data_IF_668282791000
#
_entry.id   IF_668282791000
#
_cell.length_a   1.000
_cell.length_b   1.000
_cell.length_c   1.000
_cell.angle_alpha   90.00
_cell.angle_beta   90.00
_cell.angle_gamma   90.00
#
_symmetry.space_group_name_H-M   'P 1'
#
loop_
_entity.id
_entity.type
_entity.pdbx_description
1 polymer ?
#
# COMPACT_ATOMS: atom_id res chain seq x y z
N UNK A 1 -6.34 5.93 13.75
CA UNK A 1 -6.25 7.21 12.57
C UNK A 1 -6.59 6.10 11.20
N UNK A 2 -7.38 6.62 10.38
CA UNK A 2 -7.37 6.15 8.90
C UNK A 2 -7.06 7.39 8.12
N UNK A 3 -5.19 6.42 7.10
CA UNK A 3 -4.94 7.44 6.37
C UNK A 3 -5.70 6.63 4.87
N UNK A 4 -6.31 7.74 4.55
CA UNK A 4 -6.91 7.39 2.86
C UNK A 4 -5.64 8.06 1.63
N UNK A 5 -5.42 6.82 1.32
CA UNK A 5 -4.48 7.03 0.18
C UNK A 5 -4.96 6.64 -1.23
N UNK A 6 -4.74 8.24 -2.10
CA UNK A 6 -5.40 7.83 -3.22
C UNK A 6 -4.65 8.03 -4.53
N UNK A 7 -3.33 7.20 -4.86
CA UNK A 7 -2.93 6.99 -5.82
C UNK A 7 -1.95 5.76 -6.05
N UNK A 8 -2.21 5.21 -7.17
CA UNK A 8 -1.81 3.44 -7.29
C UNK A 8 -0.76 3.06 -6.87
N UNK A 9 -0.42 1.82 -6.84
CA UNK A 9 0.68 1.38 -5.38
C UNK A 9 2.10 1.72 -5.56
N UNK A 10 2.59 2.26 -6.68
CA UNK A 10 4.12 2.16 -6.80
C UNK A 10 3.83 3.81 -7.07
N UNK A 11 3.77 5.25 -6.46
CA UNK A 11 3.74 6.63 -6.64
C UNK A 11 4.90 6.77 -5.33
N UNK A 12 6.24 7.02 -6.05
CA UNK A 12 6.89 7.59 -4.69
C UNK A 12 6.32 8.63 -3.34
N UNK A 13 5.46 9.08 -3.49
CA UNK A 13 4.28 9.92 -2.58
C UNK A 13 3.85 8.95 -1.59
N UNK A 14 3.59 7.46 -2.69
CA UNK A 14 2.92 6.25 -1.66
C UNK A 14 3.76 5.85 -0.58
N UNK A 15 4.79 5.46 -1.01
CA UNK A 15 5.88 4.91 -0.50
C UNK A 15 6.30 5.62 0.49
N UNK A 16 6.58 6.96 0.28
CA UNK A 16 6.96 8.04 1.14
C UNK A 16 6.09 8.14 2.21
N UNK A 17 4.97 8.29 2.15
CA UNK A 17 3.28 8.50 2.94
C UNK A 17 3.42 7.19 3.81
N UNK A 18 3.61 5.99 3.30
CA UNK A 18 3.14 4.72 3.96
C UNK A 18 4.48 4.41 4.99
N UNK A 19 5.92 4.93 4.34
CA UNK A 19 6.96 4.83 5.80
C UNK A 19 6.82 5.74 6.67
N UNK A 20 6.13 6.78 6.38
CA UNK A 20 5.80 8.17 7.09
C UNK A 20 4.39 7.44 8.48
N UNK A 21 3.57 7.18 7.97
CA UNK A 21 2.54 6.42 8.97
C UNK A 21 2.68 5.48 9.47
N UNK A 22 3.64 4.68 9.34
CA UNK A 22 4.03 3.06 9.68
C UNK A 22 5.30 3.93 11.12
N UNK A 23 5.93 4.69 10.58
CA UNK A 23 6.72 5.35 11.91
C UNK A 23 6.17 5.94 12.87
N UNK A 24 4.80 6.61 12.73
CA UNK A 24 3.87 7.58 13.35
C UNK A 24 3.40 6.46 14.23
N UNK A 25 2.51 5.12 13.91
CA UNK A 25 2.14 4.18 14.05
C UNK A 25 2.75 3.56 15.36
N UNK A 26 3.98 3.57 14.87
CA UNK A 26 5.41 2.36 15.48
C UNK A 26 5.60 3.54 16.95
N UNK A 27 5.58 5.20 16.64
CA UNK A 27 6.17 5.76 18.24
C UNK A 27 4.98 6.22 18.99
N UNK A 28 4.00 6.29 18.48
CA UNK A 28 2.71 6.93 19.75
C UNK A 28 1.76 5.51 20.05
N UNK A 29 2.65 5.96 21.74
CA UNK A 29 2.04 4.30 22.62
C UNK A 29 0.51 4.75 22.75
N UNK A 30 -0.31 6.01 22.21
CA UNK A 30 -1.75 5.92 22.78
C UNK A 30 -2.10 5.37 21.28
N UNK A 31 -1.39 4.95 20.50
CA UNK A 31 -2.53 3.93 19.37
C UNK A 31 -1.95 2.51 19.52
N UNK A 32 -2.92 1.77 19.35
CA UNK A 32 -3.11 0.23 19.45
C UNK A 32 -2.74 -0.49 18.02
N UNK A 33 -2.84 0.16 17.33
CA UNK A 33 -3.11 -0.69 15.71
C UNK A 33 -3.09 0.55 14.64
N UNK A 34 -2.65 0.24 13.44
CA UNK A 34 -3.05 0.97 12.15
C UNK A 34 -3.73 0.24 10.74
N UNK A 35 -4.42 0.86 10.32
CA UNK A 35 -5.45 0.32 9.58
C UNK A 35 -4.91 1.19 7.89
N UNK A 36 -4.45 0.07 7.09
CA UNK A 36 -4.10 1.00 5.83
C UNK A 36 -5.90 0.84 4.58
N UNK A 37 -5.82 1.83 4.19
CA UNK A 37 -6.90 1.57 3.03
C UNK A 37 -6.89 2.54 2.28
N UNK A 38 -7.25 2.08 0.53
CA UNK A 38 -6.64 3.15 -0.15
C UNK A 38 -8.35 4.02 -0.94
N UNK A 39 -8.00 5.21 -0.83
CA UNK A 39 -9.01 6.14 -1.01
C UNK A 39 -9.90 5.84 -2.04
N UNK A 40 -10.73 5.95 -1.95
CA UNK A 40 -11.78 6.26 -3.18
C UNK A 40 -12.47 4.63 -3.48
N UNK A 41 -12.76 4.43 -4.76
CA UNK A 41 -13.49 2.66 -4.52
C UNK A 41 -13.14 1.72 -5.24
N UNK A 42 -11.51 1.84 -4.97
CA UNK A 42 -10.35 0.92 -5.27
C UNK A 42 -9.10 0.69 -4.42
N UNK A 43 -8.87 -0.47 -3.37
CA UNK A 43 -7.77 -0.68 -2.59
C UNK A 43 -6.30 -0.62 -3.12
N UNK A 44 -6.11 -0.91 -4.46
CA UNK A 44 -4.69 -1.17 -5.21
C UNK A 44 -5.05 -1.54 -6.71
N UNK A 45 -4.71 -0.52 -7.45
CA UNK A 45 -5.23 -0.85 -8.69
C UNK A 45 -4.24 -1.55 -10.24
N UNK A 46 -3.75 -2.65 -9.35
CA UNK A 46 -2.15 -3.24 -9.80
C UNK A 46 -1.04 -2.46 -10.03
N UNK A 47 -0.08 -3.29 -10.41
CA UNK A 47 1.53 -2.47 -10.31
C UNK A 47 1.34 -2.29 -11.72
N UNK A 48 1.36 -1.12 -12.91
CA UNK A 48 1.41 -0.12 -13.68
C UNK A 48 2.68 -1.10 -14.65
N UNK A 49 2.70 -1.68 -15.99
CA UNK A 49 3.93 -2.78 -16.03
C UNK A 49 5.11 -1.70 -16.89
N UNK A 50 4.84 -0.32 -17.24
CA UNK A 50 5.81 0.92 -17.79
C UNK A 50 6.72 0.77 -16.36
N UNK A 51 6.22 0.79 -15.26
CA UNK A 51 6.75 0.95 -13.93
C UNK A 51 8.30 0.22 -13.85
N UNK A 52 8.19 -1.16 -14.52
CA UNK A 52 9.42 -1.36 -14.56
C UNK A 52 10.37 -1.80 -15.12
N UNK A 53 10.35 -0.70 -16.22
CA UNK A 53 11.35 -0.15 -16.94
C UNK A 53 11.69 1.16 -16.40
N UNK A 54 11.62 1.92 -15.72
CA UNK A 54 12.23 3.26 -15.28
C UNK A 54 12.89 2.96 -13.94
N UNK A 55 14.04 4.10 -13.87
CA UNK A 55 15.27 3.55 -12.49
C UNK A 55 14.62 3.66 -11.38
N UNK A 56 15.34 2.52 -10.65
CA UNK A 56 15.21 2.45 -9.24
C UNK A 56 15.22 3.54 -8.06
N UNK A 57 14.35 4.13 -7.44
CA UNK A 57 14.03 5.02 -7.07
C UNK A 57 13.78 5.08 -5.30
N UNK A 58 14.49 5.11 -4.59
CA UNK A 58 13.93 5.45 -2.82
C UNK A 58 12.84 5.71 -2.22
N UNK A 59 12.18 5.48 -1.49
CA UNK A 59 12.27 4.20 -1.08
C UNK A 59 11.24 3.00 -1.94
N UNK A 60 12.11 2.05 -1.86
CA UNK A 60 11.61 0.87 -2.89
C UNK A 60 10.61 0.09 -1.81
N UNK A 61 9.68 -0.68 -2.90
CA UNK A 61 8.56 -1.44 -2.49
C UNK A 61 9.03 -2.10 -1.09
N UNK A 62 10.50 -3.23 -1.46
CA UNK A 62 10.95 -3.97 -0.02
C UNK A 62 11.16 -3.42 1.34
N UNK A 63 11.07 -2.08 1.07
CA UNK A 63 11.80 -1.79 2.42
C UNK A 63 10.21 -1.21 3.04
N UNK A 64 9.16 -0.83 1.87
CA UNK A 64 8.06 0.02 2.01
C UNK A 64 7.16 -1.62 2.89
N UNK A 65 7.23 -2.65 2.41
CA UNK A 65 7.15 -3.89 3.02
C UNK A 65 7.72 -4.57 4.77
N UNK A 66 8.91 -4.21 4.25
CA UNK A 66 9.92 -4.40 5.80
C UNK A 66 9.12 -3.51 6.74
N UNK A 67 9.09 -2.75 6.26
CA UNK A 67 8.64 -1.98 7.47
C UNK A 67 7.04 -2.00 8.20
N UNK A 68 6.54 -2.68 7.46
CA UNK A 68 5.41 -2.85 7.70
C UNK A 68 5.45 -3.90 8.79
N UNK A 69 6.12 -5.03 7.83
CA UNK A 69 6.15 -6.31 8.82
C UNK A 69 7.10 -6.34 10.44
N UNK A 70 7.62 -5.25 10.72
CA UNK A 70 8.43 -4.57 11.53
C UNK A 70 7.67 -3.92 12.35
N UNK A 71 6.92 -3.54 12.31
CA UNK A 71 5.99 -2.63 12.90
C UNK A 71 5.72 -3.43 14.42
N UNK A 72 5.95 -2.98 15.14
CA UNK A 72 5.49 -3.48 17.05
C UNK A 72 4.15 -3.79 17.23
N UNK A 73 2.97 -3.36 16.49
CA UNK A 73 1.35 -2.54 16.64
C UNK A 73 1.30 -3.91 15.49
N UNK A 74 0.08 -4.10 15.22
CA UNK A 74 -0.90 -5.03 14.24
C UNK A 74 -1.44 -3.73 12.97
N UNK A 75 -0.89 -3.82 12.04
CA UNK A 75 -1.57 -3.16 10.73
C UNK A 75 -2.37 -4.18 9.79
N UNK A 76 -3.59 -3.90 9.70
CA UNK A 76 -4.56 -3.97 9.08
C UNK A 76 -5.10 -3.91 7.62
N UNK A 77 -4.74 -4.42 6.77
CA UNK A 77 -5.71 -3.59 5.36
C UNK A 77 -6.67 -4.26 4.86
N UNK A 78 -8.02 -2.58 4.80
CA UNK A 78 -8.93 -3.04 5.00
C UNK A 78 -8.99 -3.02 3.25
N UNK A 79 -9.21 -4.15 2.70
CA UNK A 79 -9.13 -4.42 1.00
C UNK A 79 -10.76 -3.95 0.61
N UNK A 80 -10.80 -2.94 -0.64
CA UNK A 80 -12.12 -2.58 -0.30
C UNK A 80 -12.36 -2.11 -2.43
N UNK A 81 -13.29 -2.26 -2.73
CA UNK A 81 -13.55 -2.71 -4.36
C UNK A 81 -13.47 -3.68 -5.03
N UNK A 82 -13.57 -3.48 -6.36
CA UNK A 82 -13.59 -5.07 -6.90
C UNK A 82 -12.09 -5.24 -7.20
N UNK A 83 -11.62 -6.24 -6.77
CA UNK A 83 -10.15 -7.09 -7.50
C UNK A 83 -10.64 -7.61 -8.51
N UNK A 84 -9.94 -7.16 -10.12
CA UNK A 84 -10.14 -7.81 -11.04
C UNK A 84 -9.45 -8.66 -11.21
N UNK A 85 -9.47 -10.20 -10.96
CA UNK A 85 -8.57 -11.17 -11.58
C UNK A 85 -8.87 -11.01 -12.88
N UNK A 86 -7.77 -11.71 -14.26
CA UNK A 86 -8.15 -11.73 -15.70
C UNK A 86 -8.93 -12.63 -15.82
N UNK A 87 -10.52 -12.92 -15.73
CA UNK A 87 -11.47 -14.02 -16.12
C UNK A 87 -11.41 -13.40 -17.79
N UNK A 88 -10.47 -13.88 -18.43
CA UNK A 88 -10.92 -14.21 -19.55
C UNK A 88 -10.07 -15.79 -20.20
N UNK A 89 -10.83 -16.89 -19.60
CA UNK A 89 -10.46 -18.14 -20.64
C UNK A 89 -11.92 -19.00 -20.57
N UNK A 90 -12.66 -18.70 -21.69
CA UNK A 90 -13.52 -19.61 -22.13
C UNK A 90 -14.57 -18.81 -23.07
N UNK A 91 -13.85 -18.60 -24.54
CA UNK A 91 -14.53 -18.70 -25.75
C UNK A 91 -13.67 -18.98 -26.49
N UNK A 92 -13.14 -20.22 -26.85
CA UNK A 92 -12.89 -20.58 -28.00
C UNK A 92 -12.37 -22.55 -27.71
#
# INVERSE_FOLDING_TARGET
MSAAIGRPARSLAVSVGLLAAVAEVSADEALSAGVLIGAGKKFVAGADLREFSAPLVEPQLPEVIAAIETCPKPIVAALHGRARWLRDRARL
#
